data_IF_788594862849
#
_entry.id   IF_788594862849
#
_cell.length_a   1.000
_cell.length_b   1.000
_cell.length_c   1.000
_cell.angle_alpha   90.00
_cell.angle_beta   90.00
_cell.angle_gamma   90.00
#
_symmetry.space_group_name_H-M   'P 1'
#
loop_
_entity.id
_entity.type
_entity.pdbx_description
1 polymer ?
#
# COMPACT_ATOMS: atom_id res chain seq x y z
N UNK A 1 19.34 4.02 -6.44
CA UNK A 1 19.39 3.47 -5.28
C UNK A 1 17.93 2.47 -5.31
N UNK A 2 18.58 1.66 -4.71
CA UNK A 2 17.00 0.71 -4.31
C UNK A 2 16.27 0.59 -3.63
N UNK A 3 15.01 0.77 -3.89
CA UNK A 3 14.20 1.27 -2.72
C UNK A 3 13.71 0.26 -2.47
N UNK A 4 13.08 -1.14 -2.93
CA UNK A 4 13.13 -2.60 -2.04
C UNK A 4 14.26 -3.60 -2.89
N UNK A 5 15.10 -4.00 -1.65
CA UNK A 5 15.58 -5.06 -2.56
C UNK A 5 15.16 -6.75 -1.58
N UNK A 6 15.16 -7.93 -1.73
CA UNK A 6 14.67 -8.92 -1.43
C UNK A 6 15.68 -10.17 -1.81
N UNK A 7 16.10 -10.83 -1.23
CA UNK A 7 17.38 -11.52 -1.56
C UNK A 7 16.82 -12.93 -0.06
N UNK A 8 16.65 -13.50 -1.01
CA UNK A 8 16.53 -15.51 -0.67
C UNK A 8 15.15 -15.62 -0.05
N UNK A 9 13.87 -14.81 0.35
CA UNK A 9 12.94 -14.72 1.17
C UNK A 9 11.97 -16.28 1.06
N UNK A 10 11.62 -16.47 2.27
CA UNK A 10 10.97 -17.71 2.31
C UNK A 10 9.84 -17.51 3.02
N UNK A 11 8.85 -17.51 2.79
CA UNK A 11 7.26 -17.28 3.51
C UNK A 11 6.63 -18.70 3.59
N UNK A 12 6.05 -19.27 4.96
CA UNK A 12 5.22 -20.30 5.25
C UNK A 12 4.60 -19.88 5.62
N UNK A 13 2.93 -20.57 5.98
CA UNK A 13 1.86 -20.04 6.15
C UNK A 13 1.12 -21.75 6.46
N UNK A 14 1.07 -21.72 7.63
CA UNK A 14 -0.14 -22.99 7.54
C UNK A 14 0.95 -24.35 7.32
N UNK A 15 2.13 -24.25 7.86
CA UNK A 15 3.08 -25.60 7.45
C UNK A 15 3.24 -25.40 5.96
N UNK A 16 2.67 -24.61 5.04
CA UNK A 16 3.11 -24.56 3.57
C UNK A 16 3.72 -23.91 2.88
N UNK A 17 5.00 -24.11 2.37
CA UNK A 17 5.79 -23.28 1.81
C UNK A 17 4.73 -22.67 0.54
N UNK A 18 4.98 -21.10 0.71
CA UNK A 18 3.94 -19.94 -0.13
C UNK A 18 5.08 -19.51 -1.30
N UNK A 19 5.93 -19.45 -0.85
CA UNK A 19 6.94 -18.97 -1.04
C UNK A 19 8.77 -18.89 -0.65
N UNK A 20 9.18 -19.65 -1.91
CA UNK A 20 10.61 -20.54 -1.67
C UNK A 20 11.66 -19.86 -2.25
N UNK A 21 12.89 -18.93 -1.91
CA UNK A 21 13.55 -18.89 -2.19
C UNK A 21 13.65 -17.16 -3.46
N UNK A 22 12.74 -16.43 -3.04
CA UNK A 22 12.50 -15.50 -3.63
C UNK A 22 13.50 -14.59 -3.61
N UNK A 23 14.33 -13.56 -4.72
CA UNK A 23 15.15 -12.40 -4.90
C UNK A 23 14.91 -11.61 -5.74
N UNK A 24 15.01 -10.52 -6.03
CA UNK A 24 14.48 -9.16 -6.89
C UNK A 24 15.25 -8.00 -6.06
N UNK A 25 15.09 -7.09 -6.83
CA UNK A 25 15.21 -5.64 -6.62
C UNK A 25 14.43 -4.49 -7.12
N UNK A 26 14.19 -3.23 -6.55
CA UNK A 26 13.13 -2.48 -7.36
C UNK A 26 13.94 -1.24 -7.02
N UNK A 27 14.36 -0.71 -8.22
CA UNK A 27 15.36 0.32 -8.26
C UNK A 27 13.84 2.18 -8.21
N UNK A 28 14.81 2.86 -7.95
CA UNK A 28 13.98 4.16 -7.50
C UNK A 28 13.20 4.12 -9.45
N UNK A 29 12.02 4.78 -9.31
CA UNK A 29 11.33 5.48 -10.53
C UNK A 29 11.41 3.62 -11.15
N UNK A 30 11.92 2.68 -11.18
CA UNK A 30 11.27 1.54 -11.95
C UNK A 30 9.52 0.74 -11.14
N UNK A 31 9.24 -0.29 -12.33
CA UNK A 31 8.34 -1.08 -12.12
C UNK A 31 8.44 -2.18 -11.90
N UNK A 32 7.77 -2.84 -10.96
CA UNK A 32 7.77 -4.53 -10.70
C UNK A 32 6.55 -5.26 -11.16
N UNK A 33 6.52 -5.89 -12.11
CA UNK A 33 5.40 -6.23 -11.55
C UNK A 33 5.56 -8.17 -11.51
N UNK A 34 4.30 -8.50 -10.99
CA UNK A 34 4.58 -9.92 -10.14
C UNK A 34 3.16 -10.70 -11.02
N UNK A 35 3.69 -11.97 -11.92
CA UNK A 35 3.04 -12.15 -12.52
C UNK A 35 2.86 -13.74 -12.06
N UNK A 36 1.79 -14.87 -12.10
CA UNK A 36 1.36 -15.99 -11.56
C UNK A 36 0.34 -16.40 -11.04
N UNK A 37 -0.16 -17.22 -11.52
CA UNK A 37 -1.29 -17.76 -11.15
C UNK A 37 -2.41 -17.68 -9.76
N UNK A 38 -3.45 -17.62 -10.05
CA UNK A 38 -4.79 -17.20 -9.25
C UNK A 38 -4.21 -18.35 -7.32
N UNK A 39 -3.13 -17.90 -6.28
CA UNK A 39 -3.83 -18.99 -5.47
C UNK A 39 -1.77 -18.83 -4.84
N UNK A 40 -1.12 -18.54 -5.77
CA UNK A 40 0.40 -18.33 -5.91
C UNK A 40 1.36 -17.40 -4.79
N UNK A 41 0.27 -16.85 -4.23
CA UNK A 41 0.96 -16.17 -3.03
C UNK A 41 1.50 -14.60 -3.86
N UNK A 42 0.90 -14.13 -4.39
CA UNK A 42 1.28 -12.90 -4.83
C UNK A 42 0.77 -11.85 -3.56
N UNK A 43 -0.52 -12.14 -3.27
CA UNK A 43 -1.05 -11.26 -2.02
C UNK A 43 -0.31 -10.82 -0.59
N UNK A 44 0.26 -12.79 -0.27
CA UNK A 44 0.89 -13.01 0.40
C UNK A 44 2.51 -12.27 0.71
N UNK A 45 2.64 -12.15 -0.53
CA UNK A 45 4.01 -11.85 -0.70
C UNK A 45 4.17 -9.82 -0.29
N UNK A 46 3.25 -9.34 -0.68
CA UNK A 46 2.42 -8.17 -0.88
C UNK A 46 2.67 -7.53 0.64
N UNK A 47 1.79 -8.35 1.66
CA UNK A 47 1.89 -8.15 2.74
C UNK A 47 2.27 -8.52 3.33
N UNK A 48 3.61 -9.57 3.09
CA UNK A 48 4.90 -9.77 3.92
C UNK A 48 5.55 -8.70 3.70
N UNK A 49 6.29 -7.73 2.55
CA UNK A 49 6.89 -6.94 2.24
C UNK A 49 6.43 -5.76 2.84
N UNK A 50 5.26 -5.67 3.41
CA UNK A 50 4.91 -4.70 3.93
C UNK A 50 4.53 -4.79 5.94
N UNK A 51 5.37 -6.25 6.46
CA UNK A 51 5.11 -6.74 7.83
C UNK A 51 3.76 -7.09 7.93
N UNK A 52 2.75 -6.97 7.23
CA UNK A 52 1.75 -7.49 7.86
C UNK A 52 1.70 -9.13 7.81
N UNK A 53 2.44 -10.05 7.57
CA UNK A 53 2.62 -11.21 7.49
C UNK A 53 4.43 -11.24 7.56
N UNK A 54 4.98 -12.46 8.64
CA UNK A 54 6.36 -12.42 8.90
C UNK A 54 6.68 -13.67 7.95
N UNK A 55 8.24 -13.04 7.47
CA UNK A 55 8.81 -14.30 7.22
C UNK A 55 9.65 -15.10 7.76
N UNK A 56 10.11 -16.49 7.34
CA UNK A 56 10.96 -17.54 8.08
C UNK A 56 12.30 -17.03 7.52
N UNK A 57 12.62 -16.39 6.35
CA UNK A 57 14.02 -16.78 5.97
C UNK A 57 14.35 -15.77 5.17
N UNK A 58 15.33 -15.12 4.38
CA UNK A 58 16.43 -14.42 3.31
C UNK A 58 15.79 -12.88 4.25
N UNK A 59 16.02 -11.70 3.52
CA UNK A 59 15.94 -10.47 3.91
C UNK A 59 15.28 -9.29 3.09
N UNK A 60 14.83 -8.71 3.50
CA UNK A 60 13.92 -7.22 3.50
C UNK A 60 14.34 -6.19 3.51
N UNK A 61 14.71 -5.77 2.80
CA UNK A 61 15.11 -4.35 2.97
C UNK A 61 14.50 -2.89 2.29
N UNK A 62 14.27 -1.95 2.42
CA UNK A 62 13.42 -0.96 2.17
C UNK A 62 14.27 0.13 2.68
N UNK A 63 14.24 1.30 1.31
CA UNK A 63 15.49 2.19 1.42
C UNK A 63 16.54 2.29 2.50
N UNK A 64 17.28 0.93 1.93
CA UNK A 64 18.83 0.31 2.78
C UNK A 64 18.78 0.59 4.11
N UNK A 65 17.34 -0.66 5.03
CA UNK A 65 17.46 -0.57 6.15
C UNK A 65 16.55 -1.71 6.49
N UNK A 66 17.35 -2.97 6.75
CA UNK A 66 16.42 -4.17 6.60
C UNK A 66 15.30 -4.47 7.74
N UNK A 67 14.48 -5.10 7.49
CA UNK A 67 12.84 -4.94 8.05
C UNK A 67 12.74 -6.35 8.33
N UNK A 68 12.71 -6.87 9.74
CA UNK A 68 12.31 -8.06 10.07
C UNK A 68 11.26 -8.18 10.79
N UNK A 69 11.15 -7.45 11.89
CA UNK A 69 10.23 -7.44 13.19
C UNK A 69 9.12 -5.80 13.06
N UNK A 70 7.90 -6.40 13.23
CA UNK A 70 6.44 -5.44 12.98
C UNK A 70 7.74 -3.49 13.32
N UNK A 71 8.66 -3.61 14.48
CA UNK A 71 8.35 -2.37 14.42
C UNK A 71 9.68 -1.69 13.56
N UNK A 72 10.16 -2.32 12.47
CA UNK A 72 10.98 -2.43 11.58
C UNK A 72 10.48 -1.61 10.40
N UNK A 73 9.02 -2.00 10.00
CA UNK A 73 7.93 -1.42 9.57
C UNK A 73 7.24 -0.17 9.53
N UNK A 74 7.25 0.17 10.91
CA UNK A 74 6.68 1.52 11.76
C UNK A 74 6.94 2.63 10.47
N UNK A 75 8.50 2.61 10.49
CA UNK A 75 8.98 3.88 9.93
C UNK A 75 8.51 4.06 8.25
N UNK A 76 7.80 2.70 7.57
CA UNK A 76 7.50 3.04 6.28
C UNK A 76 6.06 3.37 6.11
N UNK A 77 5.52 3.22 7.43
CA UNK A 77 3.71 3.73 6.90
C UNK A 77 3.29 4.85 5.96
N UNK A 78 4.71 5.97 6.56
CA UNK A 78 4.31 7.05 5.61
C UNK A 78 4.55 7.35 4.18
N UNK A 79 6.01 5.87 3.86
CA UNK A 79 6.34 6.14 2.42
C UNK A 79 5.77 4.94 1.22
N UNK A 80 5.46 4.29 2.04
CA UNK A 80 4.58 3.17 1.24
C UNK A 80 3.40 2.47 1.79
N UNK A 81 2.75 2.85 0.49
CA UNK A 81 1.49 2.64 0.74
C UNK A 81 1.14 1.47 -0.45
N UNK A 82 -0.35 0.82 0.16
CA UNK A 82 -0.95 -0.39 -0.78
C UNK A 82 -2.27 -0.53 -1.02
N UNK A 83 -2.96 -0.69 -2.27
CA UNK A 83 -4.04 -1.21 -2.48
C UNK A 83 -4.93 -2.00 -2.78
N UNK A 84 -5.90 -2.05 -1.31
CA UNK A 84 -6.27 -3.57 -1.29
C UNK A 84 -6.97 -4.02 -2.79
N UNK A 85 -7.18 -5.43 -3.02
CA UNK A 85 -7.66 -6.02 -3.81
C UNK A 85 -8.99 -5.49 -4.41
N UNK A 86 -10.12 -5.46 -2.83
CA UNK A 86 -11.41 -4.74 -2.94
C UNK A 86 -11.09 -3.74 -2.62
N UNK A 87 -11.20 -2.07 -3.07
CA UNK A 87 -10.97 -1.10 -2.78
C UNK A 87 -12.07 -0.76 -1.73
N UNK A 88 -13.03 -1.09 -1.33
CA UNK A 88 -14.37 -1.00 -1.29
C UNK A 88 -13.76 -1.64 0.83
N UNK A 89 -13.48 -2.19 0.78
CA UNK A 89 -12.89 -2.73 2.22
C UNK A 89 -11.69 -1.85 3.04
N UNK A 90 -11.19 -0.86 2.06
CA UNK A 90 -10.10 0.03 2.05
C UNK A 90 -10.77 1.38 2.69
N UNK A 91 -11.82 1.81 2.23
CA UNK A 91 -12.37 3.46 2.24
C UNK A 91 -13.47 3.23 3.62
N UNK A 92 -13.14 4.14 4.82
CA UNK A 92 -13.89 4.54 5.90
C UNK A 92 -14.77 5.72 6.03
N UNK A 93 -13.93 6.47 4.92
CA UNK A 93 -14.22 8.21 5.30
C UNK A 93 -16.00 8.34 5.06
N UNK A 94 -16.42 9.37 5.87
CA UNK A 94 -17.98 9.81 5.16
C UNK A 94 -17.91 10.00 3.97
N UNK A 95 -17.03 10.83 3.45
CA UNK A 95 -16.59 11.46 2.44
C UNK A 95 -15.52 10.63 1.39
N UNK A 96 -15.65 11.37 -0.02
CA UNK A 96 -14.47 10.69 -0.77
C UNK A 96 -12.92 11.51 -0.31
N UNK A 97 -13.13 12.97 0.48
CA UNK A 97 -12.53 13.73 0.63
C UNK A 97 -11.68 13.59 1.66
N UNK A 98 -12.86 13.02 2.95
CA UNK A 98 -12.41 12.56 4.59
C UNK A 98 -11.63 11.58 4.30
N UNK A 99 -11.90 10.27 3.22
CA UNK A 99 -11.25 9.39 3.08
C UNK A 99 -9.59 9.51 2.78
N UNK A 100 -9.52 10.11 1.78
CA UNK A 100 -8.35 10.59 1.16
C UNK A 100 -7.16 11.43 2.00
N UNK A 101 -8.13 12.40 2.68
CA UNK A 101 -7.60 13.54 4.11
C UNK A 101 -6.89 12.35 5.46
N UNK A 102 -7.32 11.12 5.50
CA UNK A 102 -7.31 10.30 6.89
C UNK A 102 -5.59 10.29 6.66
N UNK A 103 -4.90 9.64 5.70
CA UNK A 103 -3.40 9.51 5.76
C UNK A 103 -2.76 11.14 6.03
N UNK A 104 -2.54 12.08 5.58
CA UNK A 104 -2.25 13.55 5.88
C UNK A 104 -2.24 13.77 7.05
N UNK A 105 -3.60 13.59 8.35
CA UNK A 105 -4.39 13.65 9.04
C UNK A 105 -3.29 12.88 10.23
N UNK A 106 -3.11 11.51 9.84
CA UNK A 106 -2.66 10.63 10.62
C UNK A 106 -0.88 10.76 10.81
N UNK A 107 -0.68 11.82 9.89
CA UNK A 107 0.91 12.12 9.64
C UNK A 107 1.02 13.43 10.72
N UNK A 108 0.27 14.08 11.22
CA UNK A 108 0.29 15.03 12.13
C UNK A 108 0.22 16.38 11.38
N UNK A 109 -0.18 16.67 10.05
CA UNK A 109 -0.61 17.46 9.33
C UNK A 109 -2.34 17.98 10.03
N UNK A 110 -2.19 19.56 9.79
CA UNK A 110 -3.65 20.27 10.17
C UNK A 110 -4.60 20.10 9.24
N UNK A 111 -6.16 20.28 9.44
CA UNK A 111 -7.05 19.79 8.61
C UNK A 111 -7.01 20.55 7.51
N UNK A 112 -6.39 22.12 7.20
CA UNK A 112 -6.66 22.64 6.24
C UNK A 112 -5.11 21.65 5.35
N UNK A 113 -4.35 21.70 5.34
CA UNK A 113 -3.49 21.11 4.56
C UNK A 113 -3.48 20.06 4.14
N UNK A 114 -3.69 18.76 4.98
CA UNK A 114 -4.52 17.54 5.03
C UNK A 114 -5.78 17.49 3.62
N UNK A 115 -6.74 18.31 4.08
CA UNK A 115 -7.81 18.56 3.28
C UNK A 115 -6.86 19.36 1.25
N UNK A 116 -6.07 20.23 1.70
CA UNK A 116 -5.22 20.51 0.40
C UNK A 116 -4.79 19.40 0.04
N UNK A 117 -3.76 18.64 0.54
CA UNK A 117 -3.39 17.53 -0.44
C UNK A 117 -4.51 16.40 -0.53
N UNK A 118 -5.42 16.31 0.01
CA UNK A 118 -6.30 15.51 -0.69
C UNK A 118 -7.36 15.62 -1.80
N UNK A 119 -7.61 17.27 -1.92
CA UNK A 119 -7.58 17.50 -3.35
C UNK A 119 -6.77 17.79 -4.67
N UNK A 120 -5.61 17.80 -4.22
CA UNK A 120 -4.90 17.82 -5.18
C UNK A 120 -4.69 16.57 -5.48
N UNK A 121 -4.62 15.43 -5.24
CA UNK A 121 -4.40 13.84 -5.42
C UNK A 121 -6.05 13.31 -6.34
N UNK A 122 -7.22 14.01 -5.60
CA UNK A 122 -8.40 14.03 -6.85
C UNK A 122 -8.45 14.96 -7.80
N UNK A 123 -7.87 16.06 -7.82
CA UNK A 123 -7.36 16.34 -9.11
C UNK A 123 -6.59 15.81 -10.16
N UNK A 124 -5.52 15.62 -9.69
CA UNK A 124 -4.61 14.84 -10.59
C UNK A 124 -5.22 13.31 -11.00
N UNK A 125 -5.99 12.54 -10.12
CA UNK A 125 -6.56 11.16 -11.18
C UNK A 125 -8.27 11.84 -11.64
N UNK A 126 -8.62 13.34 -12.07
CA UNK A 126 -9.66 13.62 -12.32
C UNK A 126 -11.10 13.04 -12.45
N UNK A 127 -11.18 13.09 -10.58
CA UNK A 127 -12.07 12.83 -9.72
C UNK A 127 -12.55 13.51 -8.62
N UNK A 128 -11.72 14.68 -8.83
CA UNK A 128 -12.63 15.94 -7.99
C UNK A 128 -14.00 15.82 -7.93
N UNK A 129 -14.98 15.71 -8.72
CA UNK A 129 -16.20 15.65 -8.33
C UNK A 129 -16.97 14.89 -7.90
N UNK A 130 -16.09 13.80 -7.32
CA UNK A 130 -16.30 12.84 -5.81
C UNK A 130 -16.54 12.98 -4.92
N UNK A 131 -15.48 14.31 -4.48
CA UNK A 131 -15.09 14.61 -3.24
C UNK A 131 -16.10 14.46 -2.31
N UNK A 132 -17.43 15.15 -2.31
CA UNK A 132 -18.44 15.36 -1.73
C UNK A 132 -19.13 14.21 -1.45
N UNK A 133 -19.14 13.05 -2.23
CA UNK A 133 -19.74 12.19 -2.11
C UNK A 133 -19.50 10.76 -1.26
N UNK A 134 -20.61 10.21 -0.60
CA UNK A 134 -20.28 8.95 0.22
C UNK A 134 -19.36 8.08 -0.40
N UNK A 135 -18.51 7.43 0.46
CA UNK A 135 -17.69 6.47 0.19
C UNK A 135 -18.28 4.90 -0.31
N UNK A 136 -19.38 4.94 0.24
CA UNK A 136 -20.58 3.75 -0.08
C UNK A 136 -21.24 3.98 -1.01
N UNK A 137 -21.42 5.19 -1.94
CA UNK A 137 -22.16 4.92 -3.25
C UNK A 137 -21.39 5.21 -3.92
N UNK A 138 -20.28 4.78 -4.35
CA UNK A 138 -19.65 4.72 -5.27
C UNK A 138 -19.50 3.72 -6.28
N UNK A 139 -20.05 3.26 -7.67
CA UNK A 139 -19.05 2.11 -8.19
C UNK A 139 -17.63 1.69 -7.79
N UNK A 140 -17.65 0.67 -8.17
CA UNK A 140 -15.80 -0.25 -7.83
C UNK A 140 -14.76 0.47 -8.30
N UNK A 141 -15.19 1.39 -9.82
CA UNK A 141 -14.06 2.07 -10.39
C UNK A 141 -13.83 3.27 -9.64
N UNK A 142 -15.04 4.05 -9.32
CA UNK A 142 -14.77 5.09 -8.52
C UNK A 142 -14.18 4.48 -7.03
N UNK A 143 -14.53 3.62 -6.51
CA UNK A 143 -13.66 3.04 -5.28
C UNK A 143 -11.82 2.92 -5.18
N UNK A 144 -12.05 2.16 -6.31
CA UNK A 144 -10.47 1.84 -6.73
C UNK A 144 -9.74 3.07 -7.02
N UNK A 145 -10.29 4.21 -8.00
CA UNK A 145 -9.14 5.72 -8.07
C UNK A 145 -9.41 6.32 -6.63
N UNK A 146 -10.55 6.07 -5.56
CA UNK A 146 -10.39 7.02 -3.95
C UNK A 146 -9.28 6.50 -3.17
N UNK A 147 -9.19 4.70 -3.51
CA UNK A 147 -8.12 4.30 -2.59
C UNK A 147 -6.91 4.97 -2.89
N UNK A 148 -6.36 4.76 -4.03
CA UNK A 148 -5.27 4.74 -5.12
C UNK A 148 -4.92 6.82 -4.67
N UNK A 149 -5.95 7.49 -4.68
CA UNK A 149 -6.16 8.75 -3.95
C UNK A 149 -5.33 8.96 -2.54
N UNK A 150 -5.80 7.81 -1.44
CA UNK A 150 -5.82 8.49 0.05
C UNK A 150 -4.37 7.34 0.12
N UNK A 151 -3.58 6.70 -1.05
CA UNK A 151 -2.46 6.00 -1.06
C UNK A 151 -1.48 6.81 -1.62
N UNK A 152 -1.94 7.92 -2.58
CA UNK A 152 -0.74 8.78 -2.79
C UNK A 152 -0.78 10.18 -2.04
N UNK A 153 -2.30 10.61 -1.19
CA UNK A 153 -1.87 11.65 -0.42
C UNK A 153 -1.25 11.32 0.99
#
# INVERSE_FOLDING_TARGET
MNVLEVKQLQIMREQRMIIDNLSFELPEGHRLFLQGDIGCGKSTLLHCLLGFIPYQHGEVRWFDRTCHQEKDFVPLRGKVGICFQHAGDQLFGPTVLDDVAFGPLNQGLNRNEAYQIALQQLERLNIVRLKDRSVNTLSGGEQNFTALAGVLA
#
